data_IF_390112942372
#
_entry.id   IF_390112942372
#
_cell.length_a   1.000
_cell.length_b   1.000
_cell.length_c   1.000
_cell.angle_alpha   90.00
_cell.angle_beta   90.00
_cell.angle_gamma   90.00
#
_symmetry.space_group_name_H-M   'P 1'
#
loop_
_entity.id
_entity.type
_entity.pdbx_description
1 polymer ?
#
# COMPACT_ATOMS: atom_id res chain seq x y z
N UNK A 1 13.97 25.59 -5.50
CA UNK A 1 15.06 25.07 -6.00
C UNK A 1 15.36 23.60 -6.01
N UNK A 2 15.42 22.75 -4.92
CA UNK A 2 15.36 21.25 -4.99
C UNK A 2 14.50 20.38 -6.11
N UNK A 3 13.45 21.01 -5.86
CA UNK A 3 12.25 20.23 -6.78
C UNK A 3 12.75 20.20 -8.15
N UNK A 4 13.24 21.46 -8.71
CA UNK A 4 13.03 21.47 -10.38
C UNK A 4 14.58 21.07 -10.74
N UNK A 5 15.63 20.92 -9.71
CA UNK A 5 16.35 20.14 -9.85
C UNK A 5 16.20 18.41 -10.03
N UNK A 6 15.62 17.95 -9.37
CA UNK A 6 15.35 16.63 -9.13
C UNK A 6 14.51 16.12 -10.53
N UNK A 7 13.51 17.00 -11.06
CA UNK A 7 13.32 16.63 -12.41
C UNK A 7 13.69 16.41 -13.47
N UNK A 8 14.92 17.59 -13.51
CA UNK A 8 15.71 17.55 -14.77
C UNK A 8 16.49 16.00 -14.19
N UNK A 9 16.98 15.43 -13.16
CA UNK A 9 18.03 14.12 -13.06
C UNK A 9 16.92 12.83 -13.44
N UNK A 10 15.45 12.80 -13.19
CA UNK A 10 14.72 12.17 -13.18
C UNK A 10 14.40 12.39 -14.79
N UNK A 11 14.29 12.79 -15.74
CA UNK A 11 14.46 12.89 -17.14
C UNK A 11 15.80 11.99 -17.60
N UNK A 12 16.80 11.84 -16.57
CA UNK A 12 17.93 10.77 -17.36
C UNK A 12 18.25 9.76 -16.51
N UNK A 13 16.99 9.40 -16.04
CA UNK A 13 16.82 8.18 -15.37
C UNK A 13 17.30 8.37 -14.05
N UNK A 14 17.81 9.17 -13.26
CA UNK A 14 18.37 9.53 -12.20
C UNK A 14 17.20 9.49 -10.99
N UNK A 15 17.01 8.40 -10.84
CA UNK A 15 15.92 8.63 -9.22
C UNK A 15 16.58 8.66 -8.27
N UNK A 16 15.72 9.13 -7.22
CA UNK A 16 16.48 9.07 -6.03
C UNK A 16 16.84 8.09 -5.19
N UNK A 17 15.81 7.08 -6.00
CA UNK A 17 16.60 5.64 -5.38
C UNK A 17 17.93 4.96 -5.83
N UNK A 18 18.25 5.42 -7.29
CA UNK A 18 19.51 4.87 -7.84
C UNK A 18 20.73 5.71 -7.09
N UNK A 19 19.98 7.09 -6.94
CA UNK A 19 21.77 7.89 -6.50
C UNK A 19 21.57 7.12 -4.78
N UNK A 20 20.71 7.02 -3.61
CA UNK A 20 20.84 6.04 -3.17
C UNK A 20 21.48 4.82 -3.07
N UNK A 21 21.19 3.99 -3.84
CA UNK A 21 21.83 2.74 -4.42
C UNK A 21 23.29 3.15 -4.77
N UNK A 22 23.83 3.63 -5.49
CA UNK A 22 24.92 4.43 -6.06
C UNK A 22 25.87 4.33 -4.46
N UNK A 23 25.49 5.52 -3.63
CA UNK A 23 25.97 5.93 -2.20
C UNK A 23 25.97 4.85 -1.46
N UNK A 24 25.76 4.00 -0.94
CA UNK A 24 25.30 2.36 -0.44
C UNK A 24 26.67 2.04 -1.18
N UNK A 25 26.46 1.72 -2.36
CA UNK A 25 27.45 0.57 -3.15
C UNK A 25 28.99 1.38 -2.83
N UNK A 26 29.20 2.40 -3.32
CA UNK A 26 30.63 3.19 -3.13
C UNK A 26 30.75 3.20 -2.02
N UNK A 27 29.77 3.41 -0.68
CA UNK A 27 30.08 3.06 0.75
C UNK A 27 31.01 1.94 1.52
N UNK A 28 29.95 0.88 1.00
CA UNK A 28 30.26 -0.46 1.14
C UNK A 28 31.35 -0.80 0.76
N UNK A 29 32.02 -0.85 -0.45
CA UNK A 29 33.48 -0.64 -1.03
C UNK A 29 34.08 -0.05 -0.50
N UNK A 30 34.59 0.96 0.07
CA UNK A 30 35.05 1.86 1.15
C UNK A 30 35.73 1.49 2.32
N UNK A 31 34.09 1.02 2.65
CA UNK A 31 34.32 0.15 4.50
C UNK A 31 34.95 -0.85 4.39
N UNK A 32 34.71 -2.40 3.24
CA UNK A 32 35.03 -2.99 2.87
C UNK A 32 36.25 -3.41 2.20
N UNK A 33 37.28 -1.93 1.92
CA UNK A 33 38.33 -1.98 1.74
C UNK A 33 39.08 -1.59 2.67
N UNK A 34 38.89 -0.68 3.40
CA UNK A 34 39.68 -0.48 5.06
C UNK A 34 39.42 -1.62 5.59
N UNK A 35 38.78 -2.56 5.54
CA UNK A 35 38.75 -3.75 6.58
C UNK A 35 39.16 -4.48 6.05
N UNK A 36 39.57 -5.40 4.63
CA UNK A 36 40.16 -6.57 4.09
C UNK A 36 41.10 -6.29 3.44
N UNK A 37 41.44 -5.34 2.79
CA UNK A 37 42.01 -4.49 1.52
C UNK A 37 41.28 -4.81 0.28
N UNK A 38 42.22 -4.74 -0.94
CA UNK A 38 41.38 -4.40 -1.88
C UNK A 38 41.49 -5.99 -2.40
N UNK A 39 41.31 -7.34 -2.38
CA UNK A 39 41.59 -8.31 -2.36
C UNK A 39 40.77 -9.04 -2.57
N UNK A 40 39.18 -8.74 -1.72
CA UNK A 40 37.93 -9.42 -1.27
C UNK A 40 36.66 -8.37 -1.59
N UNK A 41 37.03 -6.36 -1.96
CA UNK A 41 36.01 -6.00 -1.65
C UNK A 41 35.09 -5.58 -2.56
N UNK A 42 35.01 -6.12 -3.75
CA UNK A 42 33.82 -6.41 -4.41
C UNK A 42 32.35 -6.94 -4.18
N UNK A 43 32.37 -7.52 -3.20
CA UNK A 43 30.95 -8.32 -2.83
C UNK A 43 30.10 -7.62 -1.95
N UNK A 44 30.84 -6.66 -1.55
CA UNK A 44 30.28 -5.51 -0.14
C UNK A 44 29.25 -4.65 -1.03
N UNK A 45 29.79 -3.94 -2.74
CA UNK A 45 28.77 -2.59 -3.23
C UNK A 45 28.15 -4.19 -3.60
N UNK A 46 28.46 -5.12 -4.16
CA UNK A 46 27.58 -5.99 -5.13
C UNK A 46 26.14 -6.43 -4.10
N UNK A 47 26.35 -6.32 -2.47
CA UNK A 47 25.69 -6.51 -1.94
C UNK A 47 25.00 -5.64 -1.24
N UNK A 48 25.22 -4.53 -1.69
CA UNK A 48 24.49 -3.17 -1.27
C UNK A 48 23.50 -2.81 -2.57
N UNK A 49 23.66 -3.05 -3.72
CA UNK A 49 23.10 -3.02 -5.09
C UNK A 49 21.78 -3.85 -4.39
N UNK A 50 22.69 -5.17 -4.62
CA UNK A 50 21.25 -6.30 -4.33
C UNK A 50 20.16 -6.26 -3.45
N UNK A 51 20.58 -5.26 -2.31
CA UNK A 51 19.62 -5.51 -1.01
C UNK A 51 19.17 -4.45 -0.82
N UNK A 52 19.62 -3.39 -1.26
CA UNK A 52 18.73 -1.76 -1.99
C UNK A 52 17.23 -2.04 -2.28
N UNK A 53 15.74 -1.70 -1.36
CA UNK A 53 15.16 -1.70 -1.62
C UNK A 53 14.44 -0.16 -1.90
N UNK A 54 12.96 0.40 -2.33
CA UNK A 54 12.26 1.34 -1.90
C UNK A 54 12.09 1.59 -0.76
N UNK A 55 11.94 0.47 0.29
CA UNK A 55 11.27 0.83 1.38
C UNK A 55 12.61 0.07 2.53
N UNK A 56 12.41 0.70 3.62
CA UNK A 56 13.37 0.21 4.90
C UNK A 56 12.88 -1.23 5.42
N UNK A 57 11.87 -1.95 5.36
CA UNK A 57 11.12 -2.74 5.45
C UNK A 57 11.55 -3.88 4.59
N UNK A 58 11.75 -3.45 3.33
CA UNK A 58 11.89 -4.56 2.34
C UNK A 58 13.45 -4.61 2.13
N UNK A 59 14.53 -3.48 2.34
CA UNK A 59 15.85 -3.45 2.20
C UNK A 59 16.49 -4.55 3.25
N UNK A 60 15.90 -4.79 4.82
CA UNK A 60 16.06 -5.13 5.61
C UNK A 60 15.97 -6.55 5.34
N UNK A 61 14.95 -7.08 5.08
CA UNK A 61 14.17 -8.41 4.37
C UNK A 61 15.44 -8.89 3.55
N UNK A 62 15.37 -8.67 2.53
CA UNK A 62 16.10 -8.62 1.79
C UNK A 62 17.66 -8.49 2.00
N UNK A 63 18.29 -7.61 2.86
CA UNK A 63 19.49 -8.14 3.35
C UNK A 63 19.54 -9.64 4.29
N UNK A 64 18.50 -9.81 4.89
CA UNK A 64 18.65 -11.03 6.09
C UNK A 64 18.40 -12.12 4.91
N UNK A 65 17.82 -12.31 3.95
CA UNK A 65 17.79 -13.62 2.79
C UNK A 65 18.77 -13.50 2.01
N UNK A 66 19.42 -12.56 1.92
CA UNK A 66 20.70 -12.85 1.21
C UNK A 66 22.25 -13.04 2.20
N UNK A 67 21.67 -12.68 3.43
CA UNK A 67 22.88 -13.43 4.38
C UNK A 67 22.77 -14.52 4.55
N UNK A 68 21.76 -14.70 4.85
CA UNK A 68 21.18 -16.70 5.27
C UNK A 68 21.46 -17.08 3.85
N UNK A 69 21.14 -16.69 2.78
CA UNK A 69 21.18 -17.78 1.54
C UNK A 69 23.01 -18.00 1.30
N UNK A 70 23.51 -16.40 1.51
CA UNK A 70 25.10 -16.64 1.49
C UNK A 70 25.62 -17.62 2.44
N UNK A 71 25.27 -17.58 3.30
CA UNK A 71 25.87 -18.39 4.56
C UNK A 71 25.80 -19.59 4.24
N UNK A 72 24.22 -20.04 4.16
CA UNK A 72 23.75 -21.55 3.35
C UNK A 72 24.57 -21.72 2.13
N UNK A 73 24.98 -21.09 1.33
CA UNK A 73 25.63 -21.80 -0.37
C UNK A 73 27.34 -21.73 0.25
N UNK A 74 27.66 -21.47 1.26
CA UNK A 74 28.81 -21.30 1.49
C UNK A 74 29.29 -22.69 2.92
N UNK A 75 28.51 -23.21 3.18
CA UNK A 75 28.02 -24.38 4.45
C UNK A 75 27.68 -25.57 3.51
N UNK A 76 26.85 -25.32 2.77
CA UNK A 76 26.86 -26.34 1.47
C UNK A 76 28.33 -26.75 1.09
N UNK A 77 28.65 -26.12 0.01
CA UNK A 77 29.74 -25.75 -0.60
C UNK A 77 31.20 -26.72 0.52
N UNK A 78 31.31 -26.49 1.56
CA UNK A 78 32.14 -26.54 2.44
C UNK A 78 32.31 -28.24 2.55
N UNK A 79 30.68 -28.57 3.35
CA UNK A 79 30.54 -29.73 3.49
C UNK A 79 30.78 -30.84 2.25
N UNK A 80 30.36 -30.35 0.93
CA UNK A 80 30.22 -31.54 -0.39
C UNK A 80 31.64 -31.50 -1.01
N UNK A 81 32.04 -30.13 -1.39
CA UNK A 81 33.38 -30.29 -2.01
C UNK A 81 34.87 -31.23 -1.85
N UNK A 82 35.01 -31.03 -0.43
CA UNK A 82 35.95 -32.13 -0.40
C UNK A 82 35.62 -33.90 -0.77
N UNK A 83 34.67 -33.75 -0.93
CA UNK A 83 34.23 -35.76 -1.40
C UNK A 83 34.52 -35.73 -2.56
N UNK A 84 34.34 -34.58 -3.54
CA UNK A 84 34.03 -34.58 -4.92
C UNK A 84 35.18 -33.20 -5.52
N UNK A 85 36.16 -34.07 -6.56
CA UNK A 85 36.78 -33.30 -7.42
C UNK A 85 36.31 -31.92 -7.76
N UNK A 86 36.64 -31.15 -8.32
CA UNK A 86 36.15 -30.01 -8.70
C UNK A 86 35.83 -29.82 -10.53
N UNK A 87 34.31 -30.58 -10.91
CA UNK A 87 33.43 -31.24 -11.73
C UNK A 87 32.53 -31.06 -11.76
N UNK A 88 31.52 -30.91 -13.49
CA UNK A 88 30.52 -31.01 -13.20
C UNK A 88 29.47 -31.66 -11.71
N UNK A 89 29.37 -33.07 -11.44
CA UNK A 89 29.04 -33.91 -10.56
C UNK A 89 29.07 -32.95 -9.38
N UNK A 90 30.11 -32.22 -8.60
CA UNK A 90 30.52 -31.71 -7.71
C UNK A 90 29.54 -30.77 -7.49
N UNK A 91 29.11 -29.46 -8.65
CA UNK A 91 28.19 -28.54 -8.46
C UNK A 91 27.15 -28.94 -8.60
N UNK A 92 26.84 -29.90 -9.44
CA UNK A 92 25.73 -30.61 -9.38
C UNK A 92 24.82 -31.28 -7.97
N UNK A 93 26.04 -31.64 -6.95
CA UNK A 93 25.56 -32.11 -5.84
C UNK A 93 25.13 -31.13 -5.02
N UNK A 94 26.15 -30.30 -4.68
CA UNK A 94 26.15 -28.97 -3.92
C UNK A 94 24.94 -27.89 -4.15
N UNK A 95 24.84 -27.80 -5.61
CA UNK A 95 23.11 -26.85 -5.61
C UNK A 95 22.17 -28.23 -5.38
N UNK A 96 22.27 -29.46 -5.47
CA UNK A 96 21.19 -30.29 -5.51
C UNK A 96 20.67 -30.43 -3.71
N UNK A 97 21.73 -30.34 -3.03
CA UNK A 97 21.84 -30.20 -1.21
C UNK A 97 21.38 -28.97 -0.51
N UNK A 98 22.33 -28.24 -1.25
CA UNK A 98 21.68 -26.73 -0.67
C UNK A 98 20.58 -26.19 -0.82
N UNK A 99 20.03 -26.08 -2.21
CA UNK A 99 18.51 -25.80 -2.98
C UNK A 99 17.55 -26.42 -2.11
N UNK A 100 17.86 -28.13 -2.39
CA UNK A 100 16.60 -28.98 -2.12
C UNK A 100 16.76 -29.20 -0.86
N UNK A 101 17.63 -28.65 0.74
CA UNK A 101 17.56 -28.95 1.86
C UNK A 101 16.54 -27.35 2.38
N UNK A 102 16.79 -26.25 1.55
CA UNK A 102 16.32 -25.12 1.69
C UNK A 102 14.55 -24.79 1.19
N UNK A 103 14.88 -25.91 -0.12
CA UNK A 103 13.21 -25.93 -0.51
C UNK A 103 12.65 -26.97 0.52
N UNK A 104 13.34 -27.89 0.79
CA UNK A 104 12.43 -28.55 2.07
C UNK A 104 12.03 -28.10 3.28
N UNK A 105 13.51 -27.29 3.82
CA UNK A 105 12.58 -26.20 4.54
C UNK A 105 11.54 -24.91 4.76
N UNK A 106 11.19 -25.34 3.47
CA UNK A 106 10.30 -24.15 3.02
C UNK A 106 10.62 -22.17 3.10
N UNK A 107 12.45 -22.31 2.84
CA UNK A 107 12.20 -20.94 3.15
C UNK A 107 12.23 -20.15 1.51
N UNK A 108 11.99 -18.61 2.02
CA UNK A 108 11.78 -18.10 1.18
C UNK A 108 12.76 -18.25 -0.18
N UNK A 109 11.89 -18.25 -1.96
CA UNK A 109 12.96 -18.58 -2.72
C UNK A 109 13.89 -17.89 -3.55
N UNK A 110 14.10 -15.90 -2.51
CA UNK A 110 15.05 -15.34 -3.08
C UNK A 110 16.20 -15.96 -1.40
N UNK A 111 16.03 -17.22 -0.82
CA UNK A 111 17.10 -17.45 -0.06
C UNK A 111 17.71 -18.65 -0.71
N UNK A 112 16.59 -19.59 -1.36
CA UNK A 112 17.06 -20.71 -2.09
C UNK A 112 18.03 -20.22 -3.50
N UNK A 113 17.41 -19.16 -4.35
CA UNK A 113 18.43 -18.71 -5.08
C UNK A 113 19.91 -18.25 -5.11
N UNK A 114 19.74 -17.54 -3.65
CA UNK A 114 20.86 -17.24 -3.01
C UNK A 114 21.81 -18.03 -3.00
N UNK A 115 21.54 -19.02 -2.06
CA UNK A 115 22.49 -20.60 -1.81
C UNK A 115 22.83 -20.85 -3.31
N UNK A 116 22.11 -20.71 -4.23
CA UNK A 116 22.73 -21.86 -5.35
C UNK A 116 23.58 -20.81 -5.81
N UNK A 117 23.44 -19.10 -6.14
CA UNK A 117 24.85 -18.41 -6.38
C UNK A 117 25.65 -18.51 -5.62
N UNK A 118 25.75 -18.34 -4.15
CA UNK A 118 26.84 -18.55 -3.26
C UNK A 118 27.62 -19.68 -3.60
N UNK A 119 26.88 -20.96 -4.10
CA UNK A 119 27.22 -22.34 -4.12
C UNK A 119 28.22 -22.63 -5.16
N UNK A 120 27.95 -21.70 -6.55
CA UNK A 120 28.66 -21.59 -7.73
C UNK A 120 30.07 -20.74 -7.49
N UNK A 121 29.71 -19.69 -6.56
CA UNK A 121 30.89 -18.72 -6.85
C UNK A 121 31.96 -19.24 -5.51
N UNK A 122 31.53 -19.99 -4.65
CA UNK A 122 32.65 -20.79 -3.82
C UNK A 122 33.19 -21.54 -4.55
N UNK A 123 32.85 -22.52 -5.39
CA UNK A 123 33.44 -23.74 -6.16
C UNK A 123 34.21 -22.69 -6.87
N UNK A 124 33.92 -21.66 -8.00
CA UNK A 124 34.52 -21.11 -8.69
C UNK A 124 36.18 -20.58 -8.15
N UNK A 125 35.56 -19.93 -7.10
CA UNK A 125 37.00 -19.49 -5.80
C UNK A 125 37.23 -20.31 -4.92
N UNK A 126 37.42 -21.35 -5.26
CA UNK A 126 38.08 -22.20 -4.14
C UNK A 126 39.23 -22.49 -3.84
N UNK A 127 40.16 -21.82 -4.89
CA UNK A 127 41.66 -21.63 -4.91
C UNK A 127 42.01 -20.63 -3.78
N UNK A 128 40.70 -19.52 -3.49
CA UNK A 128 41.87 -18.60 -3.39
C UNK A 128 41.30 -18.86 -1.69
N UNK A 129 42.26 -18.53 -1.11
CA UNK A 129 42.36 -18.87 0.77
C UNK A 129 41.48 -17.92 1.14
N UNK A 130 40.57 -18.29 2.08
CA UNK A 130 39.65 -16.94 2.84
C UNK A 130 38.67 -16.91 1.94
N UNK A 131 38.19 -16.84 0.99
CA UNK A 131 37.29 -16.64 -0.01
C UNK A 131 36.01 -16.67 0.75
N UNK A 132 35.56 -17.93 1.41
CA UNK A 132 34.24 -18.36 1.88
C UNK A 132 34.36 -17.47 3.01
N UNK A 133 34.92 -17.40 3.67
CA UNK A 133 34.64 -15.86 5.12
C UNK A 133 34.61 -14.71 4.70
N UNK A 134 35.17 -14.57 3.79
CA UNK A 134 35.33 -13.04 3.22
C UNK A 134 34.01 -12.60 2.78
N UNK A 135 33.62 -13.50 2.04
CA UNK A 135 32.10 -13.14 1.00
C UNK A 135 31.09 -13.29 2.30
N UNK A 136 31.20 -14.26 3.62
CA UNK A 136 29.85 -13.56 4.11
C UNK A 136 29.79 -12.50 5.11
N UNK A 137 31.72 -11.97 5.00
CA UNK A 137 31.26 -10.90 6.11
C UNK A 137 31.42 -9.18 4.88
N UNK A 138 31.87 -9.55 3.81
CA UNK A 138 31.59 -8.66 2.75
C UNK A 138 29.57 -8.32 2.48
N UNK A 139 29.02 -9.48 2.32
CA UNK A 139 27.75 -9.55 2.50
C UNK A 139 26.91 -9.06 3.53
N UNK A 140 27.74 -8.91 4.62
CA UNK A 140 26.55 -8.47 6.11
C UNK A 140 27.22 -6.93 5.89
N UNK A 141 28.41 -6.63 4.94
CA UNK A 141 28.49 -5.28 5.59
C UNK A 141 28.09 -4.48 4.67
N UNK A 142 28.21 -4.78 2.90
CA UNK A 142 26.94 -4.71 2.01
C UNK A 142 25.72 -4.34 2.71
N UNK A 143 25.05 -5.40 3.32
CA UNK A 143 23.70 -5.64 3.40
C UNK A 143 23.29 -4.35 4.66
N UNK A 144 23.89 -3.92 5.77
CA UNK A 144 23.98 -3.35 6.69
C UNK A 144 24.30 -1.92 6.46
N UNK A 145 25.19 -1.49 5.55
CA UNK A 145 25.53 -0.29 4.70
C UNK A 145 24.23 -0.01 3.72
N UNK A 146 24.02 -0.56 3.11
CA UNK A 146 22.43 -0.75 2.56
C UNK A 146 20.81 -0.39 3.27
N UNK A 147 20.95 -0.90 4.48
CA UNK A 147 20.45 -0.23 5.22
C UNK A 147 19.95 0.52 6.23
N UNK A 148 21.43 1.02 6.59
CA UNK A 148 21.95 2.76 7.28
C UNK A 148 21.86 3.62 6.31
N UNK A 149 21.94 3.34 4.99
CA UNK A 149 21.96 5.02 4.04
C UNK A 149 20.07 4.77 3.65
N UNK A 150 19.59 3.74 3.91
CA UNK A 150 17.93 3.75 3.22
C UNK A 150 17.41 4.38 4.29
N UNK A 151 18.11 4.12 5.74
CA UNK A 151 17.55 4.80 7.11
C UNK A 151 17.97 6.48 6.88
N UNK A 152 18.79 6.86 6.82
CA UNK A 152 19.41 8.33 6.47
C UNK A 152 18.60 9.12 5.66
N UNK A 153 18.64 8.59 4.18
CA UNK A 153 18.56 9.44 3.15
C UNK A 153 16.96 9.33 3.15
N UNK A 154 16.17 10.41 4.12
CA UNK A 154 14.88 10.44 4.00
C UNK A 154 14.13 9.47 3.15
N UNK A 155 13.08 8.53 3.80
CA UNK A 155 12.26 7.43 3.38
C UNK A 155 11.30 8.32 2.56
N UNK A 156 11.18 7.76 1.70
CA UNK A 156 9.84 7.86 0.66
C UNK A 156 8.51 7.60 1.55
N UNK A 157 8.09 8.84 1.99
CA UNK A 157 6.36 8.91 2.42
C UNK A 157 5.53 8.12 1.59
N UNK A 158 4.79 7.62 1.48
CA UNK A 158 3.61 6.88 1.03
C UNK A 158 2.12 7.32 1.23
N UNK A 159 2.31 8.04 2.64
CA UNK A 159 0.62 8.31 3.13
C UNK A 159 -0.03 9.53 2.09
N UNK A 160 0.55 10.64 1.44
CA UNK A 160 0.24 11.35 0.75
C UNK A 160 -0.50 10.54 -0.88
N UNK A 161 0.51 9.63 -1.09
CA UNK A 161 0.05 9.09 -2.39
C UNK A 161 -1.52 8.15 -1.86
N UNK A 162 -0.89 7.18 -0.51
CA UNK A 162 -2.63 6.19 -1.10
C UNK A 162 -3.84 7.46 -0.29
N UNK A 163 -3.48 9.26 0.45
CA UNK A 163 -4.62 9.57 0.29
C UNK A 163 -5.35 10.02 -1.08
N UNK A 164 -4.46 10.56 -1.97
CA UNK A 164 -4.58 11.07 -2.81
C UNK A 164 -5.70 9.30 -3.54
N UNK A 165 -5.18 8.60 -3.69
CA UNK A 165 -5.93 7.52 -4.24
C UNK A 165 -6.89 6.86 -3.52
N UNK A 166 -7.12 7.41 -2.48
CA UNK A 166 -8.68 7.03 -1.54
C UNK A 166 -8.99 7.63 -2.31
N UNK A 167 -8.95 9.65 -2.23
CA UNK A 167 -9.95 9.96 -2.75
C UNK A 167 -9.95 10.05 -4.17
N UNK A 168 -9.49 9.57 -4.65
CA UNK A 168 -9.58 8.82 -6.42
C UNK A 168 -11.00 8.11 -6.55
N UNK A 169 -10.84 7.06 -5.28
CA UNK A 169 -11.44 6.07 -5.07
C UNK A 169 -12.94 6.53 -4.89
N UNK A 170 -13.52 7.35 -3.92
CA UNK A 170 -14.31 7.83 -3.19
C UNK A 170 -15.20 8.68 -4.89
N UNK A 171 -13.70 9.21 -5.47
CA UNK A 171 -14.85 10.13 -6.59
C UNK A 171 -15.34 9.13 -7.49
N UNK A 172 -14.49 8.10 -7.60
CA UNK A 172 -15.49 6.69 -8.70
C UNK A 172 -16.69 6.42 -8.28
N UNK A 173 -16.76 6.02 -7.09
CA UNK A 173 -17.99 5.30 -6.21
C UNK A 173 -18.87 6.30 -6.70
N UNK A 174 -18.55 7.62 -6.27
CA UNK A 174 -19.56 9.22 -6.66
C UNK A 174 -19.77 8.93 -7.95
N UNK A 175 -19.54 8.77 -8.97
CA UNK A 175 -19.91 8.89 -10.38
C UNK A 175 -20.30 7.57 -11.28
N UNK A 176 -20.11 6.28 -10.17
CA UNK A 176 -21.07 5.22 -10.66
C UNK A 176 -22.32 5.77 -9.71
N UNK A 177 -22.52 6.28 -9.10
CA UNK A 177 -23.52 6.38 -8.01
C UNK A 177 -24.61 7.65 -9.40
N UNK A 178 -24.04 8.49 -9.97
CA UNK A 178 -24.66 9.57 -11.02
C UNK A 178 -25.03 8.73 -12.09
N UNK A 179 -24.10 7.73 -12.40
CA UNK A 179 -24.06 7.07 -13.74
C UNK A 179 -25.86 6.13 -13.29
N UNK A 180 -25.45 5.33 -12.43
CA UNK A 180 -27.23 4.20 -11.81
C UNK A 180 -28.57 5.39 -12.00
N UNK A 181 -27.66 6.74 -11.23
CA UNK A 181 -29.59 7.27 -11.54
C UNK A 181 -29.65 8.19 -12.98
N UNK A 182 -28.28 8.65 -13.80
CA UNK A 182 -29.19 8.89 -14.82
C UNK A 182 -29.56 7.78 -15.96
N UNK A 183 -29.09 6.56 -15.60
CA UNK A 183 -29.28 5.02 -16.65
C UNK A 183 -30.65 5.14 -16.07
N UNK A 184 -31.15 5.13 -14.65
CA UNK A 184 -32.63 4.93 -14.55
C UNK A 184 -33.65 6.16 -15.03
N UNK A 185 -33.29 7.28 -14.96
CA UNK A 185 -33.95 8.11 -15.54
C UNK A 185 -34.24 8.79 -17.23
N UNK A 186 -33.23 7.57 -17.65
CA UNK A 186 -33.16 7.72 -18.93
C UNK A 186 -34.03 6.73 -20.07
N UNK A 187 -35.37 6.86 -20.47
CA UNK A 187 -36.31 6.42 -21.41
C UNK A 187 -35.95 5.78 -22.21
N UNK A 188 -34.07 5.32 -22.70
CA UNK A 188 -34.24 4.66 -23.53
C UNK A 188 -34.37 3.22 -23.38
N UNK A 189 -35.21 2.36 -24.39
CA UNK A 189 -35.06 0.85 -24.38
C UNK A 189 -34.18 0.11 -24.71
N UNK A 190 -33.25 0.87 -25.67
CA UNK A 190 -31.94 0.44 -25.90
C UNK A 190 -30.95 0.09 -24.96
N UNK A 191 -30.40 -1.45 -24.86
CA UNK A 191 -29.69 -2.77 -24.01
C UNK A 191 -28.77 -2.25 -23.93
N UNK A 192 -28.33 -0.82 -23.91
CA UNK A 192 -26.99 -0.74 -23.68
C UNK A 192 -26.92 0.76 -22.13
N UNK A 193 -27.56 0.24 -20.99
CA UNK A 193 -27.46 1.05 -20.00
C UNK A 193 -25.84 0.76 -19.26
N UNK A 194 -25.00 1.56 -19.24
CA UNK A 194 -23.64 1.73 -19.32
C UNK A 194 -23.66 0.78 -17.71
N UNK A 195 -23.42 -0.02 -17.66
CA UNK A 195 -22.98 -1.32 -16.60
C UNK A 195 -21.82 -1.28 -16.43
N UNK A 196 -21.51 0.02 -15.05
CA UNK A 196 -20.53 -0.37 -14.49
C UNK A 196 -20.59 -1.55 -14.08
N UNK A 197 -19.40 -1.98 -14.39
CA UNK A 197 -18.22 -3.34 -14.41
C UNK A 197 -18.00 -3.28 -12.76
N UNK A 198 -18.34 -4.27 -12.05
CA UNK A 198 -18.23 -4.61 -10.61
C UNK A 198 -17.13 -5.02 -10.67
N UNK A 199 -16.44 -5.62 -11.35
CA UNK A 199 -15.02 -6.07 -11.38
C UNK A 199 -13.93 -4.90 -11.13
N UNK A 200 -14.58 -3.44 -12.26
CA UNK A 200 -13.55 -2.41 -12.28
C UNK A 200 -13.58 -2.22 -10.62
N UNK A 201 -14.78 -1.94 -10.11
CA UNK A 201 -14.49 -1.15 -8.66
C UNK A 201 -13.95 -1.82 -7.61
N UNK A 202 -13.67 -3.54 -8.20
CA UNK A 202 -13.11 -4.72 -7.19
C UNK A 202 -11.52 -4.54 -6.70
N UNK A 203 -11.33 -4.04 -8.56
CA UNK A 203 -9.93 -3.74 -9.15
C UNK A 203 -9.60 -2.51 -8.41
N UNK A 204 -9.99 -0.91 -8.35
CA UNK A 204 -9.43 -0.28 -7.62
C UNK A 204 -9.58 0.06 -6.23
N UNK A 205 -10.68 -0.90 -5.50
CA UNK A 205 -10.27 -1.12 -3.94
C UNK A 205 -8.55 -2.03 -3.59
N UNK A 206 -8.91 -3.02 -4.59
CA UNK A 206 -7.63 -4.03 -4.75
C UNK A 206 -6.00 -3.25 -4.59
N UNK A 207 -6.33 -1.80 -5.67
CA UNK A 207 -5.52 -1.21 -5.97
C UNK A 207 -4.87 -0.28 -4.31
N UNK A 208 -5.82 0.31 -4.25
CA UNK A 208 -6.01 1.25 -2.49
C UNK A 208 -5.49 0.80 -1.64
N UNK A 209 -6.00 -1.02 -1.59
CA UNK A 209 -5.43 -1.62 -0.25
C UNK A 209 -3.90 -2.16 -0.72
N UNK A 210 -3.97 -2.56 -2.00
CA UNK A 210 -2.21 -2.70 -2.31
C UNK A 210 -0.86 -1.17 -1.26
N UNK A 211 -1.91 0.00 -2.02
CA UNK A 211 -0.88 0.93 -1.70
C UNK A 211 -1.00 1.67 -0.41
N UNK A 212 -2.02 0.44 0.58
CA UNK A 212 -2.03 0.89 2.09
C UNK A 212 -1.00 0.01 2.82
N UNK A 213 -1.20 -1.29 1.99
CA UNK A 213 -0.14 -1.93 3.06
C UNK A 213 1.60 -2.14 2.32
N UNK A 214 1.62 -0.94 1.20
CA UNK A 214 3.04 -0.61 0.81
C UNK A 214 3.15 0.95 1.72
N UNK A 215 2.36 1.32 2.29
CA UNK A 215 2.56 2.44 3.22
C UNK A 215 3.09 1.94 4.38
N UNK A 216 2.49 1.14 5.29
CA UNK A 216 2.32 0.14 6.48
C UNK A 216 3.46 -0.09 6.17
N UNK A 217 4.47 -0.38 5.45
CA UNK A 217 5.72 -1.42 5.57
C UNK A 217 6.84 -0.44 5.35
N UNK A 218 6.56 0.45 4.65
CA UNK A 218 7.27 1.79 4.70
C UNK A 218 7.97 2.11 5.77
N UNK A 219 6.74 2.54 6.83
CA UNK A 219 6.70 3.23 8.09
C UNK A 219 6.91 2.62 9.29
N UNK A 220 7.24 0.70 8.78
CA UNK A 220 7.13 0.23 10.01
C UNK A 220 8.64 -0.02 10.66
N UNK A 221 9.52 0.63 9.81
CA UNK A 221 10.87 0.64 10.62
C UNK A 221 11.56 2.27 10.13
N UNK A 222 10.63 3.51 10.35
CA UNK A 222 10.83 4.67 9.63
C UNK A 222 11.03 5.11 11.24
N UNK A 223 12.29 5.20 11.86
CA UNK A 223 12.12 6.29 13.26
C UNK A 223 11.35 7.63 13.28
N UNK A 224 11.71 8.34 12.01
CA UNK A 224 11.80 9.73 11.59
C UNK A 224 10.24 10.40 11.75
N UNK A 225 9.52 9.13 11.09
CA UNK A 225 8.09 9.08 10.57
C UNK A 225 7.12 8.52 11.94
N UNK A 226 7.36 8.57 12.78
CA UNK A 226 6.33 8.59 13.98
C UNK A 226 5.26 9.24 13.49
N UNK A 227 4.96 10.40 13.64
CA UNK A 227 3.79 11.38 12.95
C UNK A 227 2.60 10.49 12.38
N UNK A 228 3.10 9.73 11.23
CA UNK A 228 2.93 9.75 9.94
C UNK A 228 2.00 8.30 9.98
N UNK A 229 2.42 7.14 11.32
CA UNK A 229 1.81 6.26 11.65
C UNK A 229 0.46 6.28 12.55
N UNK A 230 0.20 7.58 12.72
CA UNK A 230 -1.59 7.69 13.68
C UNK A 230 -1.89 7.99 12.65
N UNK A 231 -1.18 8.73 11.22
CA UNK A 231 -2.43 9.46 10.36
C UNK A 231 -2.57 7.84 9.23
N UNK A 232 -1.33 7.34 9.23
CA UNK A 232 -1.72 6.07 8.51
C UNK A 232 -3.17 4.83 9.42
N UNK A 233 -2.78 5.07 10.53
CA UNK A 233 -3.86 4.62 11.41
C UNK A 233 -5.71 5.09 10.85
N UNK A 234 -5.62 6.08 10.89
CA UNK A 234 -6.88 6.58 10.31
C UNK A 234 -7.13 6.45 8.77
N UNK A 235 -6.20 6.71 8.15
CA UNK A 235 -6.65 6.01 6.60
C UNK A 235 -6.99 4.83 6.55
N UNK A 236 -6.43 3.36 7.41
CA UNK A 236 -6.56 2.27 6.99
C UNK A 236 -8.50 2.43 7.87
N UNK A 237 -8.95 3.30 8.94
CA UNK A 237 -10.18 3.78 9.15
C UNK A 237 -11.22 3.67 8.01
N UNK A 238 -10.48 4.87 7.20
CA UNK A 238 -11.32 5.35 6.43
C UNK A 238 -11.44 4.53 5.20
N UNK A 239 -10.06 3.56 4.55
CA UNK A 239 -10.42 2.41 3.86
C UNK A 239 -11.70 1.28 3.68
N UNK A 240 -11.44 0.99 4.96
CA UNK A 240 -12.32 0.21 5.83
C UNK A 240 -13.79 0.61 5.33
N UNK A 241 -13.92 1.69 5.50
CA UNK A 241 -15.15 2.82 5.54
C UNK A 241 -15.57 2.84 4.37
N UNK A 242 -14.87 3.20 3.17
CA UNK A 242 -14.89 2.83 1.85
C UNK A 242 -15.04 1.59 1.41
N UNK A 243 -14.24 0.23 1.72
CA UNK A 243 -14.87 -1.18 1.16
C UNK A 243 -16.17 -1.13 1.66
N UNK A 244 -16.75 -1.00 2.90
CA UNK A 244 -18.24 -0.65 3.46
C UNK A 244 -19.05 -0.41 1.94
N UNK A 245 -18.88 1.38 1.94
CA UNK A 245 -19.80 1.75 0.63
C UNK A 245 -19.57 1.11 -0.38
N UNK A 246 -18.54 0.12 -0.63
CA UNK A 246 -18.50 0.03 -2.51
C UNK A 246 -19.59 -1.40 -2.00
N UNK A 247 -19.57 -2.04 -0.76
CA UNK A 247 -20.29 -3.32 -1.31
C UNK A 247 -21.60 -2.74 -1.06
N UNK A 248 -22.32 -1.28 -0.42
CA UNK A 248 -23.33 -1.25 -0.60
C UNK A 248 -23.89 -0.49 -2.19
N UNK A 249 -22.89 -0.35 -2.68
CA UNK A 249 -22.80 -0.01 -3.87
C UNK A 249 -22.64 -1.20 -5.06
N UNK A 250 -22.62 -2.29 -4.85
CA UNK A 250 -22.56 -3.47 -5.26
C UNK A 250 -23.92 -3.71 -5.36
N UNK A 251 -24.45 -4.12 -4.33
CA UNK A 251 -25.94 -4.23 -4.06
C UNK A 251 -26.97 -3.44 -4.21
N UNK A 252 -26.92 -2.12 -4.00
CA UNK A 252 -27.56 -1.72 -5.29
C UNK A 252 -27.55 -1.60 -6.83
N UNK A 253 -26.76 -1.46 -7.61
CA UNK A 253 -26.24 -2.01 -8.42
C UNK A 253 -27.35 -3.53 -9.08
N UNK A 254 -26.75 -4.14 -7.99
CA UNK A 254 -28.04 -5.57 -8.25
C UNK A 254 -29.29 -5.56 -8.13
N UNK A 255 -29.83 -4.89 -7.20
CA UNK A 255 -31.54 -4.15 -6.39
C UNK A 255 -31.44 -3.39 -7.86
N UNK A 256 -31.01 -2.23 -8.15
CA UNK A 256 -31.28 -1.33 -9.55
C UNK A 256 -31.30 -2.37 -10.97
N UNK A 257 -31.06 -3.35 -10.85
CA UNK A 257 -31.01 -4.66 -12.04
C UNK A 257 -32.74 -4.81 -12.16
N UNK A 258 -33.21 -5.32 -10.58
CA UNK A 258 -34.58 -5.81 -10.78
C UNK A 258 -35.28 -4.93 -10.91
N UNK A 259 -35.42 -3.67 -10.34
CA UNK A 259 -36.16 -2.66 -10.57
C UNK A 259 -35.85 -1.36 -11.67
N UNK A 260 -35.17 -2.36 -12.85
CA UNK A 260 -35.54 -2.11 -14.34
C UNK A 260 -36.98 -2.28 -14.91
N UNK A 261 -37.38 -3.54 -14.37
CA UNK A 261 -38.98 -3.75 -14.80
C UNK A 261 -40.18 -2.73 -14.32
N UNK A 262 -39.77 -2.26 -13.61
CA UNK A 262 -40.80 -1.03 -12.91
C UNK A 262 -40.62 0.29 -13.64
N UNK A 263 -41.41 0.65 -14.53
CA UNK A 263 -41.27 2.18 -14.53
C UNK A 263 -41.53 3.39 -14.01
N UNK A 264 -42.63 2.74 -12.85
CA UNK A 264 -43.31 4.03 -11.79
C UNK A 264 -42.04 4.34 -10.55
N UNK A 265 -41.20 3.62 -10.34
CA UNK A 265 -40.42 3.88 -9.84
C UNK A 265 -38.87 3.77 -10.09
N UNK A 266 -38.98 4.09 -11.32
CA UNK A 266 -37.40 5.11 -11.65
C UNK A 266 -37.25 6.35 -11.05
N UNK A 267 -38.19 7.04 -11.56
CA UNK A 267 -38.28 8.73 -11.15
C UNK A 267 -38.10 9.77 -9.74
N UNK A 268 -38.48 8.22 -9.19
CA UNK A 268 -38.12 8.44 -7.53
C UNK A 268 -37.04 7.78 -6.86
N UNK A 269 -36.14 7.11 -7.18
CA UNK A 269 -34.84 7.10 -6.94
C UNK A 269 -33.67 7.57 -7.73
N UNK A 270 -33.68 7.99 -8.84
CA UNK A 270 -32.80 9.52 -8.89
C UNK A 270 -31.94 10.07 -8.45
N UNK A 271 -32.91 10.86 -7.34
CA UNK A 271 -32.67 12.03 -6.26
C UNK A 271 -32.34 11.35 -5.24
N UNK A 272 -32.40 10.35 -4.68
CA UNK A 272 -31.34 9.46 -3.75
C UNK A 272 -30.44 9.30 -3.71
N UNK A 273 -29.95 8.58 -5.05
CA UNK A 273 -28.82 8.48 -5.60
C UNK A 273 -27.90 9.26 -5.90
N UNK A 274 -28.68 10.29 -6.71
CA UNK A 274 -27.50 11.75 -6.61
C UNK A 274 -27.07 12.64 -5.33
N UNK A 275 -28.04 12.62 -4.25
CA UNK A 275 -27.57 12.43 -3.00
C UNK A 275 -26.61 11.73 -2.32
N UNK A 276 -26.95 10.93 -1.98
CA UNK A 276 -25.66 9.91 -2.08
C UNK A 276 -24.27 10.02 -2.84
N UNK A 277 -23.99 10.20 -4.19
CA UNK A 277 -23.16 10.26 -4.99
C UNK A 277 -22.33 12.02 -4.70
N UNK A 278 -22.96 12.81 -4.15
CA UNK A 278 -22.68 14.40 -3.33
C UNK A 278 -22.30 13.96 -2.16
N UNK A 279 -22.60 13.60 -1.46
CA UNK A 279 -22.17 13.12 0.09
C UNK A 279 -20.76 12.17 -0.07
N UNK A 280 -20.85 11.22 -1.31
CA UNK A 280 -19.60 10.58 -1.17
C UNK A 280 -18.40 11.60 -1.97
N UNK A 281 -18.58 11.63 -2.88
CA UNK A 281 -17.35 13.01 -3.20
C UNK A 281 -17.41 14.23 -2.63
N UNK A 282 -18.09 14.64 -1.57
CA UNK A 282 -17.77 16.06 -0.63
C UNK A 282 -17.01 15.22 1.02
N UNK A 283 -17.31 13.75 0.82
CA UNK A 283 -16.60 13.25 2.03
C UNK A 283 -14.82 12.56 0.95
N UNK A 284 -14.95 12.19 0.21
CA UNK A 284 -13.65 12.39 -0.79
C UNK A 284 -12.60 13.29 -0.81
N UNK A 285 -13.19 14.71 -0.79
CA UNK A 285 -12.71 15.76 -0.60
C UNK A 285 -12.45 16.49 0.95
N UNK A 286 -12.75 16.05 1.68
CA UNK A 286 -12.68 16.26 2.93
C UNK A 286 -11.07 14.90 3.14
N UNK A 287 -11.28 13.93 2.98
CA UNK A 287 -10.12 12.87 2.95
C UNK A 287 -8.86 13.41 2.38
N UNK A 288 -9.11 13.58 0.98
CA UNK A 288 -7.82 15.01 -0.13
C UNK A 288 -6.80 15.49 1.00
N UNK A 289 -8.45 16.51 1.70
CA UNK A 289 -7.51 17.70 2.46
C UNK A 289 -8.49 17.75 3.76
N UNK A 290 -8.32 17.16 4.90
CA UNK A 290 -8.76 17.57 6.05
C UNK A 290 -8.61 18.39 6.88
N UNK A 291 -9.49 19.03 7.02
CA UNK A 291 -9.75 20.64 7.37
C UNK A 291 -11.37 20.82 8.64
N UNK A 292 -10.87 21.45 9.54
CA UNK A 292 -12.16 21.69 10.35
C UNK A 292 -13.76 22.41 9.34
N UNK A 293 -13.14 23.28 8.65
CA UNK A 293 -14.41 23.61 7.87
C UNK A 293 -14.57 22.28 6.80
N UNK A 294 -14.25 21.80 6.16
CA UNK A 294 -14.27 20.50 5.42
C UNK A 294 -15.07 19.38 5.99
N UNK A 295 -14.54 19.18 7.47
CA UNK A 295 -15.30 18.37 8.44
C UNK A 295 -16.83 18.86 8.74
N UNK A 296 -17.18 19.81 9.03
CA UNK A 296 -18.74 20.77 9.51
C UNK A 296 -19.20 20.77 8.26
N UNK A 297 -18.89 20.82 7.09
CA UNK A 297 -19.47 20.73 5.45
C UNK A 297 -19.90 19.73 5.46
N UNK A 298 -18.88 18.66 5.09
CA UNK A 298 -19.51 17.20 5.08
C UNK A 298 -20.71 16.83 6.26
N UNK A 299 -20.53 17.26 7.61
CA UNK A 299 -21.52 16.61 8.44
C UNK A 299 -22.96 17.64 8.65
N UNK A 300 -23.00 18.89 7.79
CA UNK A 300 -23.99 19.39 7.70
C UNK A 300 -24.69 19.06 6.03
N UNK A 301 -23.95 18.43 5.20
CA UNK A 301 -24.56 17.51 4.12
C UNK A 301 -25.46 16.13 4.82
N UNK A 302 -24.66 15.46 5.32
CA UNK A 302 -24.45 13.88 5.61
C UNK A 302 -25.87 14.35 6.28
N UNK A 303 -26.13 15.20 7.13
CA UNK A 303 -27.62 15.45 8.39
C UNK A 303 -28.60 16.20 6.99
N UNK A 304 -28.10 16.93 6.16
CA UNK A 304 -29.25 17.19 5.22
C UNK A 304 -30.08 16.09 3.99
N UNK A 305 -28.97 15.34 3.55
CA UNK A 305 -29.01 13.77 3.22
C UNK A 305 -29.92 13.15 3.69
N UNK A 306 -29.65 12.58 4.75
CA UNK A 306 -30.57 11.69 6.00
C UNK A 306 -32.17 11.83 5.87
N UNK A 307 -31.97 13.82 6.56
CA UNK A 307 -33.44 14.38 6.80
C UNK A 307 -34.14 13.99 5.24
N UNK A 308 -33.88 14.26 4.10
CA UNK A 308 -34.31 13.98 3.12
C UNK A 308 -34.63 12.58 2.35
N UNK A 309 -33.79 11.85 3.00
CA UNK A 309 -33.64 10.33 2.81
C UNK A 309 -35.19 9.75 3.41
N UNK A 310 -35.30 10.44 4.44
CA UNK A 310 -36.47 9.68 5.06
C UNK A 310 -37.95 9.97 3.88
N UNK A 311 -37.85 11.50 3.86
CA UNK A 311 -39.38 12.17 3.33
C UNK A 311 -39.44 11.75 1.42
N UNK A 312 -37.95 11.17 0.88
CA UNK A 312 -37.71 10.71 -0.31
C UNK A 312 -38.13 8.81 -0.41
N UNK A 313 -38.41 8.50 0.96
CA UNK A 313 -38.95 6.75 1.15
C UNK A 313 -40.41 6.51 1.41
N UNK A 314 -40.59 7.64 1.90
CA UNK A 314 -42.14 7.77 2.27
C UNK A 314 -43.07 7.78 0.85
N UNK A 315 -42.47 8.52 0.13
CA UNK A 315 -43.05 9.00 -1.71
C UNK A 315 -42.90 7.93 -2.15
N UNK A 316 -41.84 7.49 -2.26
CA UNK A 316 -41.29 5.94 -2.87
C UNK A 316 -42.26 4.91 -2.73
N UNK A 317 -42.53 4.81 -1.37
CA UNK A 317 -43.66 3.59 -1.11
C UNK A 317 -44.73 4.30 -1.42
N UNK A 318 -45.28 5.43 -1.51
CA UNK A 318 -46.49 6.03 -1.86
C UNK A 318 -47.27 5.59 -3.90
N UNK A 319 -46.04 5.77 -3.96
CA UNK A 319 -45.15 5.43 -5.50
C UNK A 319 -45.78 4.15 -6.18
N UNK A 320 -44.77 3.39 -5.47
CA UNK A 320 -44.30 2.09 -5.97
C UNK A 320 -45.06 1.17 -5.16
N UNK A 321 -46.77 1.26 -4.11
CA UNK A 321 -47.16 0.19 -3.58
C UNK A 321 -46.64 -0.68 -2.95
N UNK A 322 -47.38 -1.77 -2.37
CA UNK A 322 -46.75 -2.83 -1.15
C UNK A 322 -45.58 -3.63 -2.13
N UNK A 323 -45.94 -3.89 -3.37
CA UNK A 323 -45.54 -5.01 -4.31
C UNK A 323 -43.33 -4.62 -4.08
N UNK A 324 -43.46 -3.48 -4.29
CA UNK A 324 -42.04 -3.01 -3.99
C UNK A 324 -41.63 -2.70 -3.12
N UNK A 325 -42.29 -2.68 -1.83
CA UNK A 325 -41.59 -2.49 -0.40
C UNK A 325 -40.22 -2.94 -0.10
N UNK A 326 -39.93 -4.14 -0.54
CA UNK A 326 -38.76 -4.54 -0.39
C UNK A 326 -37.76 -4.27 -1.03
N UNK A 327 -37.77 -4.21 -2.24
CA UNK A 327 -36.49 -3.19 -3.03
C UNK A 327 -36.45 -1.75 -2.74
N UNK A 328 -37.05 -1.32 -2.87
CA UNK A 328 -37.32 0.21 -2.19
C UNK A 328 -36.46 0.35 -0.72
N UNK A 329 -37.38 -0.65 -0.18
CA UNK A 329 -36.17 -0.46 1.33
C UNK A 329 -35.24 -1.16 1.06
N UNK A 330 -34.63 -2.11 0.45
CA UNK A 330 -33.23 -2.61 0.90
C UNK A 330 -32.01 -1.21 -0.26
N UNK A 331 -32.56 -0.78 -0.98
CA UNK A 331 -31.81 0.67 -1.84
C UNK A 331 -31.75 1.65 -0.82
N UNK A 332 -32.84 2.15 0.14
CA UNK A 332 -32.90 3.36 1.04
C UNK A 332 -31.87 2.56 2.14
N UNK A 333 -31.99 1.48 2.69
CA UNK A 333 -31.12 0.71 3.77
C UNK A 333 -29.67 0.73 3.19
N UNK A 334 -28.88 0.65 2.49
CA UNK A 334 -27.96 0.73 1.33
C UNK A 334 -27.58 2.12 1.61
N UNK A 335 -28.05 2.82 1.14
CA UNK A 335 -28.00 4.51 1.03
C UNK A 335 -27.69 5.07 2.58
N UNK A 336 -28.33 4.69 3.33
CA UNK A 336 -28.34 4.85 4.80
C UNK A 336 -27.03 4.18 5.45
N UNK A 337 -26.78 3.03 5.25
CA UNK A 337 -25.56 2.54 5.37
C UNK A 337 -24.57 2.91 4.94
N UNK A 338 -24.25 3.51 3.65
CA UNK A 338 -22.88 4.56 3.59
C UNK A 338 -22.95 5.69 3.99
N UNK A 339 -24.37 6.55 4.32
CA UNK A 339 -24.26 7.73 5.05
C UNK A 339 -23.41 7.64 6.30
N UNK A 340 -24.04 6.67 7.28
CA UNK A 340 -23.73 5.68 8.50
C UNK A 340 -22.23 5.51 8.23
N UNK A 341 -21.33 5.05 7.30
CA UNK A 341 -19.86 4.82 7.26
C UNK A 341 -19.44 6.38 7.38
N UNK A 342 -19.53 6.94 6.07
CA UNK A 342 -19.22 8.20 6.37
C UNK A 342 -19.21 9.01 7.87
N UNK A 343 -20.18 9.34 8.65
CA UNK A 343 -20.38 9.71 9.88
C UNK A 343 -19.73 9.07 10.87
N UNK A 344 -19.29 8.02 10.63
CA UNK A 344 -18.21 7.24 11.60
C UNK A 344 -16.40 7.88 11.27
N UNK A 345 -16.64 7.49 10.06
CA UNK A 345 -14.94 8.35 9.32
C UNK A 345 -15.06 9.55 10.31
N UNK A 346 -15.93 10.30 9.83
CA UNK A 346 -15.67 12.02 10.21
C UNK A 346 -15.58 12.02 11.68
N UNK A 347 -15.99 11.06 12.37
CA UNK A 347 -15.97 11.34 14.43
C UNK A 347 -14.77 10.48 14.44
N UNK A 348 -13.99 9.60 13.56
CA UNK A 348 -13.28 8.85 13.96
C UNK A 348 -11.81 9.95 13.66
N UNK A 349 -11.86 11.01 13.01
CA UNK A 349 -11.22 12.32 13.05
C UNK A 349 -11.14 12.81 13.69
N UNK A 350 -12.17 13.46 14.12
CA UNK A 350 -12.81 14.51 15.21
C UNK A 350 -11.65 14.01 16.65
N UNK A 351 -11.96 12.87 16.88
CA UNK A 351 -11.24 11.94 17.76
C UNK A 351 -9.64 12.74 17.74
N UNK A 352 -8.95 12.16 16.84
CA UNK A 352 -7.99 12.53 16.19
C UNK A 352 -7.49 13.77 16.54
N UNK A 353 -8.24 14.76 15.87
CA UNK A 353 -7.68 15.69 16.00
C UNK A 353 -7.31 16.65 17.41
N UNK A 354 -8.57 16.16 17.98
CA UNK A 354 -8.52 16.22 19.71
C UNK A 354 -7.11 15.69 20.22
N UNK A 355 -6.67 14.35 19.92
CA UNK A 355 -5.77 13.78 20.75
C UNK A 355 -4.34 14.49 20.50
N UNK A 356 -4.43 14.94 19.04
CA UNK A 356 -3.25 15.92 18.57
C UNK A 356 -2.57 17.06 19.34
N UNK A 357 -3.95 18.14 19.36
CA UNK A 357 -4.29 18.99 20.17
C UNK A 357 -3.00 19.26 21.79
N UNK A 358 -3.98 18.00 22.48
CA UNK A 358 -3.19 17.65 23.72
C UNK A 358 -2.18 17.32 23.56
N UNK A 359 -1.68 16.24 22.92
CA UNK A 359 -0.05 16.39 23.12
C UNK A 359 0.55 17.52 22.69
N UNK A 360 0.40 18.39 21.77
CA UNK A 360 1.24 19.55 21.49
C UNK A 360 0.81 20.05 22.73
N UNK A 361 -0.14 20.53 23.36
CA UNK A 361 -0.44 21.12 24.42
C UNK A 361 0.64 20.83 25.88
N UNK A 362 1.06 19.49 25.55
CA UNK A 362 1.60 19.02 27.00
C UNK A 362 3.30 18.86 26.44
N UNK A 363 3.42 19.09 25.07
CA UNK A 363 4.88 19.30 25.11
C UNK A 363 4.89 20.87 25.39
N UNK A 364 3.98 21.95 25.01
CA UNK A 364 4.06 23.25 24.64
C UNK A 364 4.80 23.62 26.71
N UNK A 365 3.54 22.56 27.37
CA UNK A 365 3.61 23.23 28.52
C UNK A 365 4.95 22.68 28.90
N UNK A 366 5.36 21.27 28.84
CA UNK A 366 6.63 21.30 29.57
C UNK A 366 8.03 21.92 28.47
N UNK A 367 8.52 22.72 27.86
CA UNK A 367 9.07 23.50 27.24
C UNK A 367 8.91 24.72 28.51
N UNK A 368 7.71 25.54 28.78
CA UNK A 368 7.35 26.78 29.70
C UNK A 368 7.75 26.49 31.06
N UNK A 369 8.09 25.20 31.84
CA UNK A 369 8.26 24.94 33.11
C UNK A 369 10.46 24.74 33.30
N UNK A 370 10.80 24.52 31.88
CA UNK A 370 12.25 24.53 31.72
C UNK A 370 13.22 25.97 31.50
N UNK A 371 12.41 26.84 31.49
CA UNK A 371 12.88 28.14 31.20
C UNK A 371 12.64 28.87 32.29
#
# INVERSE_FOLDING_TARGET
MVQRSMNWCARFGLTFHVCKTVLASGLSLLIASLLFGNHFAYFAPLAAVLTMQLTIADTLEKGIYRVIGVIGGVVSSIIILPYFENGILGLVLVLLVGMGTATALRLNPQIISQIGVSSVMVMTFQQMQGYSTGRILETIIGAIVAVFIQMIIRPENYVPTVQKKHAESCKQLAQTLTIMATALNNHSDSATTPIVDPASLLKWNNELEASLKHAKKSLKYNVFCRKDLNTLYYLEQQIDSVQKMLISICSILYTAQELKYLPTLRHTLDQPLLDASAAISTYGAFVANPSPEAHQELLNLLYRVKQQQSQQFITSIETAGITCLREVGCLYAEINRMIVEMEYSAHVWELSAASKDCAEERVSTNYAYKG
#
